data_IF_201928427760
#
_entry.id   IF_201928427760
#
_cell.length_a   1.000
_cell.length_b   1.000
_cell.length_c   1.000
_cell.angle_alpha   90.00
_cell.angle_beta   90.00
_cell.angle_gamma   90.00
#
_symmetry.space_group_name_H-M   'P 1'
#
loop_
_entity.id
_entity.type
_entity.pdbx_description
1 polymer ?
#
# COMPACT_ATOMS: atom_id res chain seq x y z
N UNK A 1 2.51 -9.94 -0.02
CA UNK A 1 1.61 -8.85 0.35
C UNK A 1 2.69 -7.80 1.18
N UNK A 2 2.71 -6.75 0.89
CA UNK A 2 3.51 -5.50 2.21
C UNK A 2 2.09 -5.58 3.07
N UNK A 3 2.17 -5.47 4.33
CA UNK A 3 1.62 -5.45 5.37
C UNK A 3 1.12 -3.77 6.06
N UNK A 4 2.23 -3.13 5.38
CA UNK A 4 1.83 -1.82 6.14
C UNK A 4 2.57 -0.66 5.37
N UNK A 5 2.59 0.67 5.28
CA UNK A 5 2.88 1.97 4.30
C UNK A 5 4.21 2.03 4.97
N UNK A 6 5.26 1.85 3.88
CA UNK A 6 6.48 2.52 4.55
C UNK A 6 7.44 3.20 3.11
N UNK A 7 9.15 2.97 3.95
CA UNK A 7 9.64 3.52 2.76
C UNK A 7 11.20 2.48 2.65
N UNK A 8 11.45 2.30 1.68
CA UNK A 8 12.63 0.79 1.78
C UNK A 8 13.53 1.46 2.08
N UNK A 9 14.09 0.58 3.02
CA UNK A 9 15.75 1.17 3.39
C UNK A 9 16.68 0.15 2.75
N UNK A 10 16.39 -1.03 1.84
CA UNK A 10 17.21 -1.88 1.38
C UNK A 10 16.74 -2.55 0.28
N UNK A 11 17.09 -3.53 -0.72
CA UNK A 11 16.45 -3.79 -1.69
C UNK A 11 16.31 -2.88 -2.49
N UNK A 12 15.84 -3.63 -3.94
CA UNK A 12 14.70 -3.26 -5.23
C UNK A 12 14.28 -4.85 -5.28
N UNK A 13 12.79 -3.89 -5.80
CA UNK A 13 12.01 -5.20 -6.45
C UNK A 13 10.82 -4.67 -7.08
N UNK A 14 10.16 -5.08 -7.65
CA UNK A 14 8.55 -4.93 -8.43
C UNK A 14 7.51 -5.56 -7.40
N UNK A 15 6.80 -4.09 -7.53
CA UNK A 15 5.56 -4.46 -6.63
C UNK A 15 4.38 -4.52 -7.66
N UNK A 16 3.33 -5.20 -7.22
CA UNK A 16 1.71 -5.14 -8.11
C UNK A 16 1.00 -4.17 -6.84
N UNK A 17 0.56 -3.10 -7.69
CA UNK A 17 -0.35 -1.67 -6.65
C UNK A 17 -1.84 -1.97 -7.83
N UNK A 18 -2.17 -3.51 -8.73
CA UNK A 18 -3.01 -3.23 -9.01
C UNK A 18 -4.61 -3.59 -7.91
N UNK A 19 -4.39 -3.99 -6.84
CA UNK A 19 -5.19 -4.17 -5.66
C UNK A 19 -5.78 -2.34 -5.49
N UNK A 20 -4.68 -1.29 -5.77
CA UNK A 20 -5.05 -0.24 -5.56
C UNK A 20 -5.39 0.93 -6.37
N UNK A 21 -4.93 0.59 -7.79
CA UNK A 21 -4.60 1.20 -8.91
C UNK A 21 -5.55 0.78 -9.86
N UNK A 22 -6.10 -0.70 -9.94
CA UNK A 22 -6.57 -1.52 -11.04
C UNK A 22 -5.53 -1.61 -12.35
N UNK A 23 -4.36 -0.92 -12.00
CA UNK A 23 -2.83 -1.14 -13.21
C UNK A 23 -2.28 -2.25 -12.82
N UNK A 24 -2.55 -3.49 -14.04
CA UNK A 24 -1.39 -4.59 -13.67
C UNK A 24 -0.11 -4.31 -13.86
N UNK A 25 0.42 -3.31 -14.22
CA UNK A 25 1.87 -3.23 -14.65
C UNK A 25 2.49 -3.27 -13.06
N UNK A 26 3.38 -4.10 -13.08
CA UNK A 26 4.36 -3.80 -11.95
C UNK A 26 5.09 -2.50 -11.48
N UNK A 27 5.06 -1.84 -10.91
CA UNK A 27 6.18 -0.66 -10.32
C UNK A 27 7.13 -1.01 -10.10
N UNK A 28 8.74 -0.38 -10.39
CA UNK A 28 9.85 -1.08 -9.94
C UNK A 28 10.55 -0.19 -8.08
N UNK A 29 10.58 -0.86 -7.50
CA UNK A 29 10.80 0.32 -6.24
C UNK A 29 12.27 -0.39 -6.07
N UNK A 30 13.03 0.93 -5.12
CA UNK A 30 14.57 0.87 -4.75
C UNK A 30 14.77 1.26 -3.33
N UNK A 31 15.43 1.42 -2.54
CA UNK A 31 15.84 2.19 -1.11
C UNK A 31 15.42 3.32 -1.62
N UNK A 32 14.79 3.56 -0.48
CA UNK A 32 14.51 5.08 -0.57
C UNK A 32 12.97 5.74 -1.26
N UNK A 33 12.33 4.47 -1.81
CA UNK A 33 10.99 4.16 -2.75
C UNK A 33 10.01 4.24 -1.16
N UNK A 34 8.56 4.45 -1.85
CA UNK A 34 7.84 4.32 -1.03
C UNK A 34 7.11 2.80 -1.33
N UNK A 35 6.15 2.08 -0.40
CA UNK A 35 5.31 1.07 -0.47
C UNK A 35 4.45 1.23 0.01
N UNK A 36 2.86 0.84 -0.16
CA UNK A 36 1.65 0.90 0.18
C UNK A 36 1.07 -0.42 0.96
N UNK A 37 0.23 -0.45 1.97
CA UNK A 37 0.05 -1.53 2.45
C UNK A 37 -1.20 -2.37 1.85
N UNK A 38 -1.23 -3.71 1.65
CA UNK A 38 -2.14 -4.25 0.30
C UNK A 38 -1.35 -4.57 -0.85
N UNK A 39 -0.38 -3.68 -1.01
CA UNK A 39 0.39 -4.16 -2.41
C UNK A 39 1.09 -5.53 -2.19
N UNK A 40 1.27 -5.92 -3.37
CA UNK A 40 2.06 -7.43 -3.50
C UNK A 40 3.54 -6.90 -4.28
N UNK A 41 4.31 -7.06 -2.84
CA UNK A 41 5.66 -7.86 -3.43
C UNK A 41 5.97 -9.21 -4.14
N UNK A 42 6.82 -8.87 -5.73
CA UNK A 42 7.17 -9.89 -6.65
C UNK A 42 8.28 -10.42 -6.51
N UNK A 43 9.23 -9.93 -6.95
CA UNK A 43 10.46 -10.29 -7.34
C UNK A 43 11.97 -10.67 -6.39
N UNK A 44 11.73 -9.70 -4.99
CA UNK A 44 13.02 -9.97 -4.32
C UNK A 44 12.72 -9.38 -2.94
N UNK A 45 12.84 -9.23 -1.66
CA UNK A 45 12.91 -9.32 -0.65
C UNK A 45 13.22 -8.00 -0.67
N UNK A 46 12.60 -7.03 0.23
CA UNK A 46 12.39 -5.44 0.79
C UNK A 46 13.17 -5.57 2.49
N UNK A 47 13.58 -4.84 2.79
CA UNK A 47 13.93 -4.65 4.44
C UNK A 47 13.04 -2.51 3.83
N UNK A 48 12.01 -1.89 5.02
CA UNK A 48 11.28 -1.31 4.55
C UNK A 48 11.34 -0.70 6.35
N UNK A 49 11.39 0.52 6.21
CA UNK A 49 10.84 1.34 7.72
C UNK A 49 9.29 1.73 7.43
N UNK A 50 8.51 0.89 8.73
CA UNK A 50 7.19 1.15 8.76
C UNK A 50 6.74 2.89 9.07
N UNK A 51 6.09 3.29 8.36
CA UNK A 51 5.57 4.56 8.59
C UNK A 51 4.14 5.23 8.68
N UNK A 52 3.45 3.96 8.71
CA UNK A 52 2.17 3.48 9.07
C UNK A 52 1.30 2.58 9.19
N UNK A 53 0.64 2.33 10.12
CA UNK A 53 0.04 1.02 10.20
C UNK A 53 -1.76 1.08 10.57
N UNK A 54 -2.52 -0.01 10.11
CA UNK A 54 -4.02 -0.21 10.36
C UNK A 54 -4.66 1.11 9.74
N UNK A 55 -5.31 1.46 10.26
CA UNK A 55 -6.32 2.59 9.83
C UNK A 55 -5.68 4.08 8.98
N UNK A 56 -4.73 3.99 9.93
CA UNK A 56 -3.50 5.06 9.26
C UNK A 56 -2.86 4.62 7.70
N UNK A 57 -2.95 3.61 7.65
CA UNK A 57 -2.84 3.39 6.14
C UNK A 57 -3.82 4.05 4.97
N UNK A 58 -2.77 4.21 3.97
CA UNK A 58 -3.50 4.82 2.69
C UNK A 58 -4.99 3.86 2.23
N UNK A 59 -4.65 2.51 2.69
CA UNK A 59 -5.95 1.77 2.33
C UNK A 59 -7.10 1.95 3.81
N UNK A 60 -6.42 1.61 4.91
CA UNK A 60 -6.87 1.83 6.25
C UNK A 60 -7.90 3.47 5.95
N UNK A 61 -7.14 4.48 5.25
CA UNK A 61 -8.37 5.57 5.36
C UNK A 61 -9.06 5.56 3.99
N UNK A 62 -8.76 4.79 3.42
CA UNK A 62 -9.53 4.27 2.09
C UNK A 62 -10.81 3.98 2.60
N UNK A 63 -10.51 2.84 3.18
CA UNK A 63 -11.83 2.29 4.08
C UNK A 63 -13.18 2.71 4.90
N UNK A 64 -12.61 3.75 5.68
CA UNK A 64 -12.39 4.75 6.94
C UNK A 64 -13.78 5.66 5.64
N UNK A 65 -13.09 5.89 4.76
CA UNK A 65 -14.00 7.20 3.57
C UNK A 65 -14.94 5.95 3.09
N UNK A 66 -15.02 5.08 2.90
CA UNK A 66 -16.25 4.18 2.15
C UNK A 66 -17.40 4.14 3.33
N UNK A 67 -16.65 3.72 4.44
CA UNK A 67 -18.01 3.23 5.60
C UNK A 67 -18.25 4.64 5.81
N UNK A 68 -18.08 5.80 6.15
CA UNK A 68 -18.60 7.15 6.54
C UNK A 68 -19.34 7.52 5.19
N UNK A 69 -19.41 6.84 3.96
CA UNK A 69 -20.25 7.33 2.43
C UNK A 69 -21.35 6.53 2.60
N UNK A 70 -20.78 5.11 2.76
CA UNK A 70 -22.24 4.31 3.06
C UNK A 70 -23.21 4.57 3.88
N UNK A 71 -22.62 4.92 5.24
CA UNK A 71 -23.49 5.44 6.57
C UNK A 71 -24.28 6.75 5.90
N UNK A 72 -23.70 7.42 5.08
CA UNK A 72 -24.19 9.12 4.76
C UNK A 72 -25.75 9.06 4.42
N UNK A 73 -25.50 7.84 3.36
CA UNK A 73 -26.44 7.70 2.08
C UNK A 73 -27.90 7.06 2.47
N UNK A 74 -28.16 6.58 4.13
CA UNK A 74 -29.02 5.93 4.55
C UNK A 74 -30.02 6.92 5.04
N UNK A 75 -29.77 7.94 5.46
CA UNK A 75 -31.02 8.93 5.75
C UNK A 75 -31.65 9.81 4.41
#
# INVERSE_FOLDING_TARGET
MIPADGVILSGDSSVDESILTGESRPRRVLTGGEVTAGTLNLTSPLRMQVQSVGEQTRIGRLMNLVELGVSSNSR
#
